data_IF_380712948642
#
_entry.id   IF_380712948642
#
_cell.length_a   1.000
_cell.length_b   1.000
_cell.length_c   1.000
_cell.angle_alpha   90.00
_cell.angle_beta   90.00
_cell.angle_gamma   90.00
#
_symmetry.space_group_name_H-M   'P 1'
#
loop_
_entity.id
_entity.type
_entity.pdbx_description
1 polymer ?
#
# COMPACT_ATOMS: atom_id res chain seq x y z
N UNK A 1 -22.12 -20.42 6.96
CA UNK A 1 -22.47 -19.63 8.49
C UNK A 1 -22.86 -17.96 7.59
N UNK A 2 -23.60 -17.54 8.31
CA UNK A 2 -23.91 -15.86 7.76
C UNK A 2 -22.80 -15.24 8.02
N UNK A 3 -22.28 -14.71 6.98
CA UNK A 3 -21.04 -13.57 7.26
C UNK A 3 -21.64 -12.34 8.35
N UNK A 4 -23.18 -11.97 8.27
CA UNK A 4 -23.75 -11.21 9.23
C UNK A 4 -23.53 -11.65 10.95
N UNK A 5 -23.17 -13.19 11.12
CA UNK A 5 -23.26 -13.51 11.80
C UNK A 5 -22.13 -13.27 13.54
N UNK A 6 -20.86 -13.50 12.49
CA UNK A 6 -19.39 -13.86 13.05
C UNK A 6 -18.53 -13.07 11.76
N UNK A 7 -18.81 -11.67 11.76
CA UNK A 7 -18.22 -10.89 11.04
C UNK A 7 -16.01 -11.16 10.91
N UNK A 8 -15.30 -10.53 9.87
CA UNK A 8 -14.10 -10.45 10.28
C UNK A 8 -13.54 -9.61 10.85
N UNK A 9 -12.96 -9.22 11.80
CA UNK A 9 -11.97 -8.11 12.34
C UNK A 9 -10.89 -8.07 12.22
N UNK A 10 -10.45 -6.47 12.39
CA UNK A 10 -9.16 -6.25 12.00
C UNK A 10 -8.84 -6.15 13.94
N UNK A 11 -8.09 -6.48 14.48
CA UNK A 11 -8.10 -6.10 15.99
C UNK A 11 -6.63 -5.30 16.42
N UNK A 12 -5.60 -5.56 15.47
CA UNK A 12 -4.27 -4.51 15.20
C UNK A 12 -3.62 -4.51 14.07
N UNK A 13 -3.08 -3.18 13.73
CA UNK A 13 -2.27 -2.89 12.97
C UNK A 13 -1.00 -2.14 12.78
N UNK A 14 0.17 -2.17 12.28
CA UNK A 14 0.92 -1.38 12.01
C UNK A 14 2.08 -1.21 10.89
N UNK A 15 2.53 0.00 10.57
CA UNK A 15 3.58 -0.01 9.31
C UNK A 15 4.77 0.55 9.99
N UNK A 16 5.88 0.57 9.15
CA UNK A 16 6.90 1.17 9.36
C UNK A 16 6.95 2.61 8.90
N UNK A 17 7.59 3.38 9.14
CA UNK A 17 7.86 4.89 8.15
C UNK A 17 7.88 4.48 6.80
N UNK A 18 7.50 5.47 5.66
CA UNK A 18 7.95 5.26 4.45
C UNK A 18 9.17 6.01 4.29
N UNK A 19 10.22 4.98 3.69
CA UNK A 19 12.00 5.20 3.45
C UNK A 19 11.67 5.78 1.56
N UNK A 20 12.42 7.06 1.48
CA UNK A 20 12.70 7.33 0.40
C UNK A 20 13.67 6.43 -0.18
N UNK A 21 13.69 6.29 -1.79
CA UNK A 21 14.71 5.81 -2.53
C UNK A 21 16.08 6.10 -2.25
N UNK A 22 16.91 5.33 -2.02
CA UNK A 22 18.34 5.41 -1.27
C UNK A 22 18.03 6.25 -0.31
N UNK A 23 16.69 6.25 0.69
CA UNK A 23 16.32 6.82 1.71
C UNK A 23 17.02 6.53 3.22
N UNK A 24 17.05 6.85 4.26
CA UNK A 24 17.14 6.24 5.63
C UNK A 24 16.77 4.64 6.00
N UNK A 25 15.86 4.12 5.46
CA UNK A 25 15.31 2.94 5.21
C UNK A 25 16.53 1.74 4.14
N UNK A 26 16.83 2.61 3.56
CA UNK A 26 18.26 1.41 2.76
C UNK A 26 19.02 0.69 2.87
N UNK A 27 19.18 0.23 4.01
CA UNK A 27 19.65 -0.58 4.71
C UNK A 27 18.92 -1.87 5.29
N UNK A 28 17.15 -1.69 4.87
CA UNK A 28 16.68 -2.98 4.87
C UNK A 28 16.04 -3.47 3.25
N UNK A 29 16.30 -5.18 3.56
CA UNK A 29 15.52 -5.84 2.71
C UNK A 29 14.15 -5.80 3.23
N UNK A 30 13.29 -6.00 2.02
CA UNK A 30 11.86 -5.98 2.38
C UNK A 30 11.03 -7.43 3.30
N UNK A 31 12.05 -8.39 3.63
CA UNK A 31 11.51 -8.95 4.75
C UNK A 31 11.61 -8.63 6.20
N UNK A 32 12.84 -7.94 6.26
CA UNK A 32 13.27 -7.12 7.83
C UNK A 32 12.07 -6.11 7.62
N UNK A 33 11.56 -5.17 6.66
CA UNK A 33 10.59 -4.21 7.02
C UNK A 33 9.21 -4.96 7.75
N UNK A 34 8.87 -5.97 6.64
CA UNK A 34 7.81 -6.84 6.97
C UNK A 34 8.06 -7.36 8.29
N UNK A 35 9.17 -8.05 8.77
CA UNK A 35 9.15 -8.40 10.04
C UNK A 35 9.36 -7.14 11.31
N UNK A 36 9.80 -6.21 11.47
CA UNK A 36 9.38 -5.23 12.18
C UNK A 36 7.66 -4.64 11.83
N UNK A 37 6.92 -4.59 11.00
CA UNK A 37 5.26 -4.17 10.82
C UNK A 37 4.66 -5.80 11.62
N UNK A 38 4.95 -6.92 11.31
CA UNK A 38 4.50 -7.93 11.71
C UNK A 38 4.58 -8.00 13.29
N UNK A 39 5.70 -7.80 13.63
CA UNK A 39 5.71 -7.77 14.84
C UNK A 39 5.25 -6.64 15.98
N UNK A 40 5.02 -5.32 15.58
CA UNK A 40 4.57 -4.61 16.19
C UNK A 40 2.61 -4.50 15.88
N UNK A 41 2.96 -5.33 15.04
CA UNK A 41 1.26 -5.36 14.63
C UNK A 41 0.83 -6.42 15.91
N UNK A 42 1.23 -7.90 16.16
CA UNK A 42 1.00 -8.77 16.69
C UNK A 42 1.19 -8.40 18.40
N UNK A 43 2.37 -7.29 18.29
CA UNK A 43 2.26 -7.37 20.45
C UNK A 43 1.33 -5.97 20.27
N UNK A 44 0.87 -5.05 19.56
CA UNK A 44 -0.30 -4.35 19.53
C UNK A 44 -1.29 -5.13 19.98
N UNK A 45 -1.46 -6.10 19.02
CA UNK A 45 -3.19 -7.24 19.50
C UNK A 45 -2.73 -7.86 20.55
N UNK A 46 -1.74 -7.57 21.68
CA UNK A 46 -1.48 -8.61 22.65
C UNK A 46 -1.81 -10.01 22.85
N UNK A 47 -1.96 -10.51 21.89
CA UNK A 47 -1.47 -12.32 21.06
C UNK A 47 -0.02 -12.31 21.42
N UNK A 48 -0.40 -13.58 21.88
CA UNK A 48 1.01 -14.76 21.88
C UNK A 48 1.07 -14.58 20.45
N UNK A 49 2.79 -14.94 19.83
CA UNK A 49 3.15 -14.98 18.63
C UNK A 49 2.77 -16.62 18.24
N UNK A 50 2.44 -17.04 18.91
CA UNK A 50 1.73 -18.61 18.91
C UNK A 50 1.05 -19.00 18.54
N UNK A 51 -0.43 -17.88 18.44
CA UNK A 51 -2.10 -17.78 17.92
C UNK A 51 -1.53 -17.46 16.55
N UNK A 52 -0.91 -16.46 16.35
CA UNK A 52 -0.70 -16.69 15.08
C UNK A 52 -0.59 -17.99 13.81
N UNK A 53 -1.60 -18.54 12.81
CA UNK A 53 -1.59 -19.62 12.34
C UNK A 53 -0.99 -19.31 10.86
N UNK A 54 -1.34 -18.17 10.26
CA UNK A 54 -0.70 -18.14 8.50
C UNK A 54 -0.33 -16.57 8.77
N UNK A 55 0.61 -16.01 8.11
CA UNK A 55 1.01 -14.85 7.72
C UNK A 55 1.08 -14.77 6.26
N UNK A 56 0.17 -13.66 5.06
CA UNK A 56 -0.02 -13.43 3.99
C UNK A 56 0.90 -12.39 3.80
N UNK A 57 1.75 -12.05 2.94
CA UNK A 57 2.59 -10.45 2.47
C UNK A 57 2.64 -10.46 1.32
N UNK A 58 1.89 -9.18 0.72
CA UNK A 58 2.42 -8.97 -0.18
C UNK A 58 3.96 -8.46 -0.28
N UNK A 59 4.51 -8.67 -1.77
CA UNK A 59 5.73 -8.43 -2.55
C UNK A 59 5.95 -8.37 -3.98
N UNK A 60 6.75 -7.97 -4.52
CA UNK A 60 6.34 -7.51 -5.71
C UNK A 60 7.47 -7.48 -6.77
N UNK A 61 8.74 -7.20 -5.46
CA UNK A 61 10.18 -6.94 -6.42
C UNK A 61 10.97 -8.18 -5.15
N UNK A 62 10.74 -9.56 -5.46
CA UNK A 62 11.35 -10.12 -4.91
C UNK A 62 12.68 -10.94 -4.79
N UNK A 63 13.37 -10.68 -6.37
CA UNK A 63 14.47 -11.34 -6.95
C UNK A 63 15.68 -11.02 -5.61
N UNK A 64 16.36 -11.53 -5.82
CA UNK A 64 17.61 -11.26 -4.90
C UNK A 64 17.36 -11.43 -2.82
N UNK A 65 15.91 -11.55 -2.82
CA UNK A 65 15.78 -11.50 -1.33
C UNK A 65 15.72 -13.38 -1.09
N UNK A 66 15.76 -14.23 -1.18
CA UNK A 66 16.49 -15.68 -0.95
C UNK A 66 14.56 -15.96 -1.18
N UNK A 67 14.50 -17.40 -0.65
CA UNK A 67 13.03 -17.98 -0.93
C UNK A 67 12.55 -17.31 0.29
N UNK A 68 11.14 -17.36 -0.01
CA UNK A 68 10.21 -16.93 0.92
C UNK A 68 9.95 -16.14 1.66
N UNK A 69 10.06 -14.57 1.16
CA UNK A 69 10.36 -13.59 1.60
C UNK A 69 8.84 -13.48 3.17
N UNK A 70 8.04 -13.55 3.10
CA UNK A 70 6.89 -13.54 3.97
C UNK A 70 7.50 -14.59 4.94
N UNK A 71 7.61 -15.89 4.63
CA UNK A 71 8.89 -16.74 5.68
C UNK A 71 9.68 -16.02 6.76
N UNK A 72 10.28 -15.38 5.75
CA UNK A 72 11.58 -14.44 6.37
C UNK A 72 10.99 -13.63 7.54
N UNK A 73 10.24 -12.89 7.20
CA UNK A 73 9.41 -11.63 7.95
C UNK A 73 8.89 -12.12 9.14
N UNK A 74 8.02 -13.36 8.89
CA UNK A 74 7.18 -13.74 9.87
C UNK A 74 8.41 -14.94 10.97
N UNK A 75 9.60 -15.30 10.74
CA UNK A 75 10.37 -15.74 11.17
C UNK A 75 11.60 -14.50 12.25
N UNK A 76 11.65 -13.49 11.73
CA UNK A 76 11.99 -12.46 12.25
C UNK A 76 11.31 -11.40 12.94
N UNK A 77 10.34 -11.76 12.98
CA UNK A 77 9.18 -11.13 13.82
C UNK A 77 8.79 -11.64 15.44
N UNK A 78 9.65 -13.22 15.36
CA UNK A 78 9.51 -13.65 15.95
C UNK A 78 8.59 -14.57 16.01
N UNK A 79 7.41 -14.88 14.93
CA UNK A 79 6.32 -15.89 14.64
C UNK A 79 6.80 -17.38 14.82
N UNK A 80 6.39 -18.48 15.45
CA UNK A 80 6.66 -20.03 15.43
C UNK A 80 7.29 -20.44 14.30
N UNK A 81 8.04 -21.54 14.32
CA UNK A 81 8.29 -22.00 13.10
C UNK A 81 7.07 -22.88 12.56
N UNK A 82 5.67 -23.22 13.01
CA UNK A 82 4.52 -23.67 13.13
C UNK A 82 3.79 -22.53 12.31
N UNK A 83 3.97 -21.36 12.18
CA UNK A 83 3.22 -20.54 11.41
C UNK A 83 3.10 -21.02 9.94
N UNK A 84 2.18 -20.74 9.36
CA UNK A 84 2.27 -20.76 7.81
C UNK A 84 2.43 -19.55 7.15
N UNK A 85 2.84 -19.54 5.97
CA UNK A 85 3.70 -17.98 5.21
C UNK A 85 3.33 -18.64 4.12
N UNK A 86 2.70 -17.06 3.34
CA UNK A 86 2.69 -17.01 1.54
C UNK A 86 2.49 -15.86 1.23
N UNK A 87 3.65 -15.84 0.40
CA UNK A 87 4.48 -14.22 -0.08
C UNK A 87 3.23 -14.53 -1.69
N UNK A 88 2.80 -13.38 -1.53
CA UNK A 88 1.95 -13.03 -2.87
C UNK A 88 2.06 -11.45 -4.02
N UNK A 89 2.31 -11.72 -5.06
CA UNK A 89 2.07 -10.65 -5.92
C UNK A 89 0.99 -10.79 -6.64
N UNK A 90 0.18 -9.23 -6.62
CA UNK A 90 -1.34 -8.23 -7.20
C UNK A 90 -0.40 -7.08 -7.39
N UNK A 91 0.78 -7.00 -7.69
CA UNK A 91 1.59 -5.50 -8.03
C UNK A 91 1.05 -4.30 -6.91
N UNK A 92 0.43 -3.20 -7.40
CA UNK A 92 0.70 -2.42 -6.31
C UNK A 92 -0.46 -2.95 -5.35
N UNK A 93 -1.39 -3.89 -5.41
CA UNK A 93 -2.53 -4.27 -4.31
C UNK A 93 -2.09 -5.50 -4.14
N UNK A 94 -1.29 -5.99 -3.80
CA UNK A 94 -0.42 -7.00 -3.36
C UNK A 94 -0.69 -7.10 -1.54
N UNK A 95 -0.42 -5.83 -0.95
CA UNK A 95 -0.94 -5.72 0.43
C UNK A 95 -2.28 -5.70 1.12
N UNK A 96 -3.20 -4.87 -0.19
CA UNK A 96 -4.88 -5.11 0.25
C UNK A 96 -5.20 -6.73 0.02
N UNK A 97 -4.64 -7.70 -1.43
CA UNK A 97 -5.15 -8.67 -1.39
C UNK A 97 -4.33 -9.41 -0.81
N UNK A 98 -3.47 -9.78 -0.28
CA UNK A 98 -3.17 -10.35 1.29
C UNK A 98 -4.14 -10.33 2.18
N UNK A 99 -4.84 -8.99 2.86
CA UNK A 99 -5.96 -8.81 3.52
C UNK A 99 -6.99 -9.27 3.24
N UNK A 100 -7.63 -9.50 1.96
CA UNK A 100 -8.65 -10.00 1.28
C UNK A 100 -8.60 -11.60 1.49
N UNK A 101 -7.33 -12.12 0.91
CA UNK A 101 -7.53 -13.60 1.86
C UNK A 101 -7.00 -13.95 2.69
N UNK A 102 -6.97 -13.02 3.65
CA UNK A 102 -6.76 -13.36 5.42
C UNK A 102 -8.73 -13.37 5.57
N UNK A 103 -9.42 -12.18 5.56
CA UNK A 103 -10.96 -12.17 5.35
C UNK A 103 -11.23 -13.35 5.19
N UNK A 104 -11.52 -13.89 3.67
CA UNK A 104 -12.16 -15.13 2.76
C UNK A 104 -11.64 -16.42 3.66
N UNK A 105 -10.38 -16.46 3.98
CA UNK A 105 -9.81 -17.50 4.83
C UNK A 105 -10.46 -18.15 6.71
N UNK A 106 -10.15 -16.81 6.87
CA UNK A 106 -11.01 -16.85 8.19
C UNK A 106 -12.70 -17.00 7.85
N UNK A 107 -13.18 -16.99 7.48
CA UNK A 107 -14.72 -16.74 6.67
C UNK A 107 -14.64 -18.21 6.27
N UNK A 108 -13.78 -18.87 5.57
CA UNK A 108 -13.61 -20.75 5.51
C UNK A 108 -13.75 -21.37 6.80
N UNK A 109 -13.19 -20.68 7.54
CA UNK A 109 -12.36 -21.38 9.05
C UNK A 109 -10.89 -22.08 9.16
N UNK A 110 -10.40 -22.16 7.95
CA UNK A 110 -9.55 -22.60 8.10
C UNK A 110 -8.06 -22.29 8.68
N UNK A 111 -8.49 -20.88 9.31
CA UNK A 111 -7.59 -20.27 10.19
C UNK A 111 -8.16 -19.75 11.19
N UNK A 112 -8.01 -19.31 12.58
CA UNK A 112 -8.02 -18.46 13.87
C UNK A 112 -7.70 -17.41 13.58
N UNK A 113 -6.62 -17.23 13.34
CA UNK A 113 -5.91 -15.51 13.31
C UNK A 113 -4.80 -15.55 12.23
N UNK A 114 -4.86 -14.50 11.48
CA UNK A 114 -4.24 -14.04 10.13
C UNK A 114 -3.30 -12.91 10.37
N UNK A 115 -2.18 -13.04 10.32
CA UNK A 115 -1.52 -11.91 9.99
C UNK A 115 -1.27 -11.44 8.55
N UNK A 116 -1.71 -10.19 7.86
CA UNK A 116 -1.89 -10.13 6.42
C UNK A 116 -1.21 -8.60 6.37
N UNK A 117 -0.48 -8.80 5.05
CA UNK A 117 -0.03 -7.07 4.76
C UNK A 117 0.57 -6.92 3.53
N UNK A 118 1.78 -6.44 3.73
CA UNK A 118 2.84 -6.23 2.93
C UNK A 118 4.09 -5.62 3.07
N UNK A 119 5.18 -5.73 2.08
CA UNK A 119 6.34 -5.35 2.68
C UNK A 119 7.10 -5.19 0.76
N UNK A 120 7.87 -3.82 0.78
CA UNK A 120 8.65 -3.45 -0.37
C UNK A 120 10.15 -3.12 0.14
N UNK A 121 11.10 -3.28 -0.33
CA UNK A 121 12.17 -2.60 -0.76
C UNK A 121 12.61 -2.09 -2.03
N UNK A 122 12.04 -1.23 -2.53
CA UNK A 122 12.54 -0.63 -4.12
C UNK A 122 14.02 -0.30 -4.36
N UNK A 123 14.61 0.05 -2.86
CA UNK A 123 15.92 0.53 -2.98
C UNK A 123 16.55 -0.50 -3.06
N UNK A 124 16.25 -1.55 -2.61
CA UNK A 124 17.25 -2.96 -2.59
C UNK A 124 17.26 -3.74 -4.12
N UNK A 125 15.94 -3.24 -5.10
CA UNK A 125 15.79 -4.41 -6.11
C UNK A 125 16.89 -4.04 -6.99
N UNK A 126 17.49 -5.76 -7.59
CA UNK A 126 18.17 -6.19 -8.09
C UNK A 126 18.30 -5.62 -9.62
N UNK A 127 19.59 -5.76 -10.41
CA UNK A 127 19.73 -5.48 -11.80
C UNK A 127 19.78 -7.15 -12.07
N UNK A 128 19.09 -7.37 -13.59
CA UNK A 128 18.80 -9.06 -13.92
C UNK A 128 19.87 -8.97 -15.00
N UNK A 129 20.69 -9.83 -15.21
CA UNK A 129 21.10 -10.21 -16.15
C UNK A 129 20.29 -11.68 -17.33
N UNK A 130 19.28 -11.01 -18.16
CA UNK A 130 18.69 -12.45 -18.77
C UNK A 130 19.89 -12.80 -19.71
N UNK A 131 19.27 -14.12 -19.88
CA UNK A 131 20.59 -15.20 -20.89
C UNK A 131 21.69 -15.47 -20.52
N UNK A 132 21.91 -15.58 -18.95
CA UNK A 132 23.35 -15.74 -18.35
C UNK A 132 23.39 -17.31 -17.93
N UNK A 133 22.05 -17.80 -18.04
CA UNK A 133 22.09 -18.83 -17.91
C UNK A 133 22.68 -19.87 -18.85
N UNK A 134 22.17 -19.56 -20.56
CA UNK A 134 22.33 -19.92 -21.16
C UNK A 134 23.78 -20.13 -22.06
N UNK A 135 24.61 -18.76 -21.02
CA UNK A 135 26.05 -18.40 -21.77
C UNK A 135 25.62 -17.07 -22.85
N UNK A 136 26.44 -16.09 -22.50
CA UNK A 136 26.31 -14.54 -23.07
C UNK A 136 27.34 -14.93 -24.43
N UNK A 137 26.63 -16.29 -24.99
CA UNK A 137 27.91 -16.59 -25.72
C UNK A 137 28.63 -15.49 -26.98
N UNK A 138 28.25 -14.55 -27.72
CA UNK A 138 28.82 -13.64 -28.77
C UNK A 138 28.08 -12.62 -28.33
N UNK A 139 28.35 -11.23 -28.28
CA UNK A 139 28.09 -10.10 -28.41
C UNK A 139 27.72 -9.38 -27.12
N UNK A 140 26.96 -8.75 -27.38
CA UNK A 140 26.05 -7.67 -26.07
C UNK A 140 25.54 -8.26 -25.45
N UNK A 141 25.43 -8.37 -23.87
CA UNK A 141 24.61 -8.40 -22.76
C UNK A 141 24.12 -7.26 -22.78
N UNK A 142 22.50 -7.35 -22.01
CA UNK A 142 21.64 -6.27 -21.71
C UNK A 142 21.35 -6.99 -19.83
N UNK A 143 21.82 -5.85 -18.81
CA UNK A 143 21.35 -5.76 -17.81
C UNK A 143 19.91 -4.92 -17.50
N UNK A 144 18.82 -5.19 -17.29
CA UNK A 144 17.76 -4.71 -16.40
C UNK A 144 17.33 -4.57 -15.34
N UNK A 145 17.05 -3.41 -15.02
CA UNK A 145 16.40 -2.98 -13.46
C UNK A 145 15.09 -3.90 -13.13
N UNK A 146 15.24 -4.49 -11.86
CA UNK A 146 13.92 -5.10 -11.72
C UNK A 146 12.98 -4.10 -11.29
N UNK A 147 13.36 -3.10 -10.60
CA UNK A 147 12.21 -2.12 -10.58
C UNK A 147 11.90 -1.54 -11.33
N UNK A 148 12.13 -1.62 -12.55
CA UNK A 148 11.32 -1.01 -13.68
C UNK A 148 11.24 -1.76 -14.40
N UNK A 149 11.53 -2.88 -14.98
CA UNK A 149 10.91 -4.21 -15.60
C UNK A 149 10.05 -5.15 -15.02
N UNK A 150 9.84 -5.15 -13.72
CA UNK A 150 8.93 -6.18 -13.48
C UNK A 150 7.69 -5.29 -12.45
N UNK A 151 8.11 -4.24 -11.95
CA UNK A 151 7.58 -3.10 -11.14
C UNK A 151 6.64 -1.61 -11.93
N UNK A 152 7.28 -1.38 -12.78
CA UNK A 152 7.29 -0.01 -13.21
C UNK A 152 7.25 0.52 -14.61
N UNK A 153 6.80 -0.82 -16.02
CA UNK A 153 6.86 -0.70 -16.41
C UNK A 153 6.03 -1.56 -17.50
N UNK A 154 5.35 -1.66 -18.36
CA UNK A 154 4.06 -1.91 -18.80
C UNK A 154 4.24 -3.68 -19.22
N UNK A 155 3.79 -4.84 -19.03
CA UNK A 155 3.64 -6.01 -19.07
C UNK A 155 3.64 -6.27 -20.99
N UNK A 156 2.94 -5.29 -21.62
CA UNK A 156 1.96 -5.68 -22.56
C UNK A 156 2.39 -5.03 -24.02
N UNK A 157 2.89 -3.46 -23.15
CA UNK A 157 3.87 -2.36 -24.34
C UNK A 157 4.96 -2.11 -23.86
N UNK A 158 5.94 -3.31 -24.25
CA UNK A 158 7.16 -3.26 -23.44
C UNK A 158 7.52 -1.88 -23.99
N UNK A 159 8.80 -1.47 -22.64
CA UNK A 159 8.55 -0.33 -22.81
C UNK A 159 8.26 0.81 -22.36
N UNK A 160 7.14 0.56 -22.27
CA UNK A 160 6.11 2.03 -21.56
C UNK A 160 6.20 1.82 -20.28
N UNK A 161 6.44 3.33 -19.58
CA UNK A 161 6.43 3.31 -18.19
C UNK A 161 5.28 3.47 -17.92
N UNK A 162 4.68 3.20 -16.72
CA UNK A 162 3.02 3.20 -15.89
C UNK A 162 2.85 4.94 -16.11
N UNK A 163 3.63 5.99 -15.71
CA UNK A 163 3.32 7.35 -15.92
C UNK A 163 2.88 7.61 -17.18
N UNK A 164 3.17 7.19 -18.22
CA UNK A 164 2.45 7.41 -19.58
C UNK A 164 1.23 7.01 -19.74
N UNK A 165 0.70 6.39 -19.26
CA UNK A 165 -0.81 5.88 -19.21
C UNK A 165 -1.61 6.85 -17.81
N UNK A 166 -0.35 7.48 -16.96
CA UNK A 166 -1.26 8.67 -16.47
C UNK A 166 -1.44 9.65 -17.15
N UNK A 167 -0.36 9.67 -18.12
CA UNK A 167 -0.88 10.84 -19.22
C UNK A 167 -1.93 10.98 -19.87
N UNK A 168 -2.18 9.68 -20.45
CA UNK A 168 -3.48 9.22 -20.83
C UNK A 168 -4.48 9.73 -20.33
N UNK A 169 -4.92 9.28 -19.14
CA UNK A 169 -5.66 9.50 -18.23
C UNK A 169 -5.99 10.87 -17.75
N UNK A 170 -5.15 11.62 -17.39
CA UNK A 170 -5.01 13.68 -18.03
C UNK A 170 -5.17 13.61 -18.62
N UNK A 171 -5.24 13.78 -20.37
CA UNK A 171 -5.47 13.70 -21.56
C UNK A 171 -7.13 13.64 -21.78
N UNK A 172 -7.77 12.33 -21.16
CA UNK A 172 -9.33 11.77 -21.26
C UNK A 172 -10.09 12.77 -20.31
N UNK A 173 -9.39 12.86 -18.78
CA UNK A 173 -9.87 13.58 -17.66
C UNK A 173 -10.10 14.83 -18.17
N UNK A 174 -9.59 15.44 -19.13
CA UNK A 174 -9.27 16.99 -19.03
C UNK A 174 -8.43 17.91 -17.86
N UNK A 175 -7.78 16.37 -17.27
CA UNK A 175 -7.38 17.32 -15.75
C UNK A 175 -5.56 18.14 -16.44
N UNK A 176 -5.78 19.45 -16.15
CA UNK A 176 -4.33 20.01 -16.30
C UNK A 176 -3.62 20.07 -15.46
N UNK A 177 -2.22 20.41 -15.49
CA UNK A 177 -1.02 20.37 -14.98
C UNK A 177 -1.39 20.75 -13.82
N UNK A 178 -1.94 22.23 -13.96
CA UNK A 178 -2.08 22.94 -12.50
C UNK A 178 -3.04 22.42 -11.56
N UNK A 179 -3.92 21.81 -11.92
CA UNK A 179 -5.00 20.91 -11.04
C UNK A 179 -4.28 19.69 -10.53
N UNK A 180 -3.80 18.96 -10.82
CA UNK A 180 -2.67 17.75 -10.73
C UNK A 180 -1.84 18.33 -9.74
N UNK A 181 -0.89 19.45 -10.06
CA UNK A 181 -0.17 20.32 -9.01
C UNK A 181 -0.67 20.85 -7.86
N UNK A 182 -2.38 21.28 -7.77
CA UNK A 182 -2.99 21.80 -6.23
C UNK A 182 -3.13 20.52 -5.66
N UNK A 183 -3.29 19.61 -6.26
CA UNK A 183 -3.92 18.34 -5.60
C UNK A 183 -3.14 17.85 -4.90
N UNK A 184 -1.93 17.46 -5.34
CA UNK A 184 -0.32 17.25 -4.95
C UNK A 184 -0.15 18.11 -3.55
N UNK A 185 -0.26 19.18 -3.83
CA UNK A 185 0.39 20.26 -3.04
C UNK A 185 -0.44 20.28 -1.74
N UNK A 186 -1.70 19.95 -2.15
CA UNK A 186 -2.69 19.29 -0.96
C UNK A 186 -2.08 18.34 -0.08
N UNK A 187 -2.05 17.57 -0.80
CA UNK A 187 -1.54 15.99 -0.16
C UNK A 187 -0.39 16.06 0.67
N UNK A 188 0.62 16.96 0.15
CA UNK A 188 2.17 17.48 0.45
C UNK A 188 1.60 17.77 2.25
N UNK A 189 0.79 19.30 2.03
CA UNK A 189 0.68 19.48 3.48
C UNK A 189 -0.38 18.99 4.28
N UNK A 190 -1.01 17.92 3.70
CA UNK A 190 -1.82 16.58 4.93
C UNK A 190 -0.36 16.30 5.53
N UNK A 191 0.28 15.60 5.09
CA UNK A 191 1.14 14.49 5.12
C UNK A 191 2.42 15.33 6.04
N UNK A 192 2.58 16.31 5.53
CA UNK A 192 3.58 17.00 6.50
C UNK A 192 2.62 17.37 8.14
N UNK A 193 1.24 17.91 8.14
CA UNK A 193 0.95 18.35 9.02
C UNK A 193 0.25 17.11 10.15
N UNK A 194 0.23 15.82 9.61
CA UNK A 194 -0.09 14.86 10.31
C UNK A 194 0.86 14.26 10.87
N UNK A 195 2.13 14.30 10.20
CA UNK A 195 3.14 13.76 10.81
C UNK A 195 3.60 14.79 11.89
N UNK A 196 3.94 16.24 11.62
CA UNK A 196 4.15 16.92 12.87
C UNK A 196 2.96 16.53 14.18
N UNK A 197 1.88 16.71 13.64
CA UNK A 197 0.73 16.03 14.80
C UNK A 197 0.69 15.35 15.33
N UNK A 198 1.71 13.88 15.08
CA UNK A 198 1.96 12.87 15.67
C UNK A 198 0.80 11.83 15.21
N UNK A 199 -0.10 12.21 14.07
CA UNK A 199 -1.59 11.37 13.60
C UNK A 199 -0.82 10.05 13.63
N UNK A 200 0.39 9.63 13.10
CA UNK A 200 0.72 8.85 12.48
C UNK A 200 1.55 7.73 13.72
N UNK A 201 1.43 8.19 15.09
CA UNK A 201 2.42 7.16 15.71
C UNK A 201 1.43 6.35 16.56
N UNK A 202 0.18 6.18 16.14
CA UNK A 202 -0.54 4.81 16.59
C UNK A 202 -0.25 3.72 15.62
N UNK A 203 0.34 4.21 14.36
CA UNK A 203 0.28 3.35 13.47
C UNK A 203 2.03 2.64 13.25
N UNK A 204 2.77 3.78 13.21
CA UNK A 204 4.34 3.53 12.73
C UNK A 204 4.74 2.98 13.81
N UNK A 205 5.49 1.90 13.38
CA UNK A 205 6.59 0.97 13.85
C UNK A 205 7.38 1.81 13.93
N UNK A 206 8.69 2.24 14.95
CA UNK A 206 10.25 2.87 14.78
C UNK A 206 10.90 1.94 14.14
N UNK A 207 11.90 2.61 13.06
CA UNK A 207 12.56 1.55 12.12
C UNK A 207 14.21 2.27 13.15
N UNK A 208 14.96 0.87 13.50
CA UNK A 208 16.58 1.40 14.52
C UNK A 208 17.53 0.87 13.05
N UNK A 209 18.06 2.38 13.00
CA UNK A 209 19.21 2.38 11.78
C UNK A 209 20.61 2.87 12.10
N UNK A 210 21.18 2.33 11.86
CA UNK A 210 22.56 3.22 12.49
C UNK A 210 23.11 4.11 11.72
N UNK A 211 23.34 4.81 12.06
CA UNK A 211 24.49 6.47 11.37
C UNK A 211 25.70 6.28 12.25
N UNK A 212 27.03 5.62 11.46
CA UNK A 212 28.47 5.42 11.93
C UNK A 212 28.22 4.47 12.81
N UNK A 213 28.29 5.05 14.66
CA UNK A 213 28.67 4.06 15.59
C UNK A 213 27.20 4.37 16.19
N UNK A 214 26.36 5.39 15.84
CA UNK A 214 25.32 5.16 16.91
C UNK A 214 24.00 4.60 16.18
N UNK A 215 22.82 4.37 17.05
CA UNK A 215 21.68 3.91 16.63
C UNK A 215 20.41 5.39 16.93
N UNK A 216 20.15 5.32 15.45
CA UNK A 216 18.87 6.62 15.43
C UNK A 216 17.64 5.80 14.94
N UNK A 217 16.52 6.30 15.51
CA UNK A 217 15.42 5.84 15.30
C UNK A 217 14.56 6.68 14.12
N UNK A 218 14.05 6.04 13.22
CA UNK A 218 13.41 6.42 12.31
C UNK A 218 11.76 6.58 12.47
N UNK A 219 11.51 7.65 13.20
CA UNK A 219 9.75 7.50 13.71
C UNK A 219 8.63 8.16 13.00
N UNK A 220 9.23 8.78 11.48
CA UNK A 220 8.34 9.47 10.16
C UNK A 220 8.69 9.38 9.63
N UNK A 221 7.69 9.43 7.84
CA UNK A 221 7.81 9.30 6.92
C UNK A 221 9.02 10.58 6.37
N UNK A 222 9.28 9.97 5.65
CA UNK A 222 11.11 10.88 4.94
C UNK A 222 10.64 11.59 3.91
N UNK A 223 9.49 11.33 2.81
CA UNK A 223 9.40 12.05 2.05
C UNK A 223 8.77 13.22 1.94
N UNK A 224 8.10 13.25 3.20
CA UNK A 224 6.84 15.03 2.95
C UNK A 224 7.62 16.16 2.99
N UNK A 225 9.10 15.46 3.51
CA UNK A 225 10.04 16.94 4.66
C UNK A 225 11.06 17.26 3.44
N UNK A 226 11.41 15.80 2.40
CA UNK A 226 11.78 16.38 1.38
C UNK A 226 11.46 17.30 0.05
N UNK A 227 9.97 16.87 0.03
CA UNK A 227 9.40 18.15 -1.17
C UNK A 227 10.01 19.68 -0.97
N UNK A 228 9.64 20.52 -1.93
CA UNK A 228 9.60 21.58 -2.05
C UNK A 228 8.59 22.19 -2.39
N UNK A 229 7.44 22.87 -1.67
CA UNK A 229 6.11 23.13 -2.53
C UNK A 229 5.81 23.97 -3.30
N UNK A 230 7.22 25.11 -3.42
CA UNK A 230 7.24 25.99 -4.38
C UNK A 230 8.10 25.62 -5.42
N UNK A 231 8.63 24.44 -5.50
CA UNK A 231 9.50 24.59 -6.91
C UNK A 231 8.38 22.91 -7.83
N UNK A 232 6.91 23.04 -7.16
CA UNK A 232 6.14 21.86 -7.75
C UNK A 232 5.99 22.68 -9.26
N UNK A 233 5.41 23.67 -9.45
CA UNK A 233 4.94 23.84 -10.60
C UNK A 233 5.41 24.41 -11.55
N UNK A 234 6.86 24.26 -11.19
CA UNK A 234 8.41 24.62 -12.02
C UNK A 234 9.06 23.00 -12.30
N UNK A 235 8.64 21.94 -12.03
CA UNK A 235 8.88 20.83 -12.55
C UNK A 235 8.73 20.52 -13.64
N UNK A 236 9.43 19.48 -14.90
CA UNK A 236 9.36 19.66 -16.10
C UNK A 236 8.03 17.99 -15.86
N UNK A 237 7.70 17.68 -16.91
CA UNK A 237 7.09 17.00 -17.20
C UNK A 237 7.80 15.30 -17.83
N UNK A 238 7.44 14.27 -16.73
CA UNK A 238 8.22 13.18 -16.55
C UNK A 238 8.59 12.31 -17.43
N UNK A 239 6.97 12.12 -18.03
CA UNK A 239 7.02 10.86 -19.26
C UNK A 239 6.75 11.43 -20.25
N UNK A 240 6.29 12.39 -20.59
CA UNK A 240 5.86 12.89 -22.17
C UNK A 240 6.55 14.10 -22.49
N UNK A 241 7.25 14.92 -23.08
CA UNK A 241 7.68 16.20 -23.72
C UNK A 241 6.82 17.66 -23.19
N UNK A 242 5.70 16.92 -23.45
CA UNK A 242 4.38 18.14 -23.73
C UNK A 242 3.19 17.56 -22.54
N UNK A 243 4.01 16.82 -21.74
CA UNK A 243 2.98 15.98 -20.70
C UNK A 243 2.71 16.53 -19.10
N UNK A 244 1.74 16.62 -18.51
CA UNK A 244 1.58 16.74 -17.16
C UNK A 244 1.62 16.70 -16.02
N UNK A 245 2.33 14.95 -16.24
CA UNK A 245 2.53 14.14 -14.85
C UNK A 245 4.37 14.74 -14.87
N UNK A 246 4.56 15.18 -13.53
CA UNK A 246 5.77 15.13 -13.22
C UNK A 246 6.09 13.97 -11.66
N UNK A 247 7.36 14.20 -11.64
CA UNK A 247 7.75 13.35 -10.06
C UNK A 247 7.16 13.88 -9.04
N UNK A 248 6.69 15.03 -8.98
CA UNK A 248 5.90 15.71 -8.03
C UNK A 248 4.12 15.17 -7.95
N UNK A 249 3.76 15.16 -9.05
CA UNK A 249 2.49 14.69 -8.96
C UNK A 249 1.90 12.72 -9.78
N UNK A 250 3.41 12.64 -9.22
CA UNK A 250 3.27 10.80 -9.37
C UNK A 250 4.10 10.31 -7.61
N UNK A 251 3.61 9.40 -7.50
CA UNK A 251 3.96 8.56 -6.23
C UNK A 251 5.81 8.23 -6.54
N UNK A 252 6.22 8.56 -5.24
CA UNK A 252 7.69 8.21 -5.18
C UNK A 252 8.13 6.91 -5.22
N UNK A 253 9.26 6.44 -5.76
CA UNK A 253 9.45 4.68 -5.28
C UNK A 253 10.05 5.04 -3.58
N UNK A 254 9.75 3.84 -3.07
CA UNK A 254 9.68 3.94 -1.70
C UNK A 254 10.37 2.76 -1.03
N UNK A 255 10.61 2.81 0.14
CA UNK A 255 10.32 1.56 0.99
C UNK A 255 9.65 1.72 1.99
N UNK A 256 9.49 0.30 2.66
CA UNK A 256 8.36 0.36 3.47
C UNK A 256 7.44 -1.54 3.85
N UNK A 257 6.57 -1.18 4.65
CA UNK A 257 6.10 -2.35 5.07
C UNK A 257 4.71 -1.83 6.41
N UNK A 258 3.53 -2.72 6.00
CA UNK A 258 2.21 -2.70 6.65
C UNK A 258 1.42 -4.16 6.87
N UNK A 259 1.27 -4.52 7.89
CA UNK A 259 0.48 -4.99 8.93
C UNK A 259 -0.35 -5.24 9.46
N UNK A 260 -1.78 -6.01 9.41
CA UNK A 260 -2.96 -6.11 10.11
C UNK A 260 -3.30 -7.65 10.73
N UNK A 261 -3.39 -7.32 11.95
CA UNK A 261 -3.89 -8.72 12.81
C UNK A 261 -5.29 -8.99 12.55
N UNK A 262 -5.77 -9.96 12.06
CA UNK A 262 -7.18 -10.16 11.68
C UNK A 262 -7.77 -11.77 12.36
N UNK A 263 -8.70 -11.81 12.45
CA UNK A 263 -9.82 -12.97 12.85
C UNK A 263 -10.96 -12.37 13.19
N UNK A 264 -12.44 -13.69 13.38
CA UNK A 264 -13.38 -13.94 13.57
C UNK A 264 -13.67 -12.32 14.87
N UNK A 265 -14.92 -12.19 14.97
CA UNK A 265 -14.95 -11.63 15.44
C UNK A 265 -15.17 -11.94 17.11
N UNK A 266 -16.03 -13.36 16.96
CA UNK A 266 -16.02 -14.08 18.04
C UNK A 266 -14.77 -14.89 18.85
N UNK A 267 -13.71 -15.02 18.01
CA UNK A 267 -12.16 -15.46 18.78
C UNK A 267 -11.68 -14.12 19.39
N UNK A 268 -12.14 -12.89 18.77
CA UNK A 268 -11.76 -11.89 19.34
C UNK A 268 -11.97 -11.74 20.96
N UNK A 269 -13.42 -11.65 20.76
CA UNK A 269 -14.08 -11.55 22.48
C UNK A 269 -13.84 -12.66 23.20
N UNK A 270 -13.59 -13.84 22.69
CA UNK A 270 -13.05 -15.14 23.57
C UNK A 270 -11.72 -14.76 24.22
N UNK A 271 -10.89 -13.87 23.61
CA UNK A 271 -9.57 -13.20 23.97
C UNK A 271 -9.70 -11.63 24.60
N UNK A 272 -10.95 -11.73 24.85
CA UNK A 272 -11.19 -9.92 25.83
C UNK A 272 -10.33 -8.84 24.62
N UNK A 273 -10.33 -9.10 23.22
CA UNK A 273 -9.80 -8.36 22.65
C UNK A 273 -10.86 -7.26 21.70
N UNK A 274 -10.52 -6.01 21.92
CA UNK A 274 -11.69 -5.11 21.14
C UNK A 274 -11.41 -4.82 19.61
N UNK A 275 -11.96 -5.32 18.78
CA UNK A 275 -11.54 -4.81 17.27
C UNK A 275 -11.76 -3.21 17.38
N UNK A 276 -10.61 -2.91 16.13
CA UNK A 276 -10.42 -1.89 15.78
C UNK A 276 -10.99 -1.76 14.47
N UNK A 277 -11.39 -2.49 13.70
CA UNK A 277 -12.56 -2.39 12.46
C UNK A 277 -13.06 -3.26 12.33
N UNK A 278 -14.30 -3.37 11.42
CA UNK A 278 -14.83 -4.76 11.00
C UNK A 278 -14.10 -4.63 9.36
N UNK A 279 -13.96 -5.80 8.87
CA UNK A 279 -14.26 -5.88 7.33
C UNK A 279 -15.82 -5.86 6.54
N UNK A 280 -16.36 -4.74 6.17
CA UNK A 280 -17.75 -5.38 5.71
C UNK A 280 -17.42 -5.85 4.39
N UNK A 281 -16.18 -5.63 3.60
CA UNK A 281 -16.57 -6.60 1.98
C UNK A 281 -15.66 -6.02 1.51
N UNK A 282 -14.70 -6.76 0.39
CA UNK A 282 -14.19 -6.26 -0.46
C UNK A 282 -14.08 -6.57 -2.04
N UNK A 283 -13.34 -6.16 -2.86
CA UNK A 283 -13.72 -5.55 -4.13
C UNK A 283 -12.46 -6.20 -5.00
N UNK A 284 -12.55 -6.53 -6.48
CA UNK A 284 -11.87 -6.65 -7.39
C UNK A 284 -12.49 -5.91 -8.41
N UNK A 285 -11.78 -5.32 -9.29
CA UNK A 285 -11.95 -4.88 -10.27
C UNK A 285 -10.79 -4.98 -11.84
N UNK A 286 -10.98 -5.82 -12.97
CA UNK A 286 -9.86 -5.39 -13.73
C UNK A 286 -10.61 -5.12 -15.32
N UNK A 287 -9.71 -4.57 -15.99
CA UNK A 287 -10.42 -3.58 -17.29
C UNK A 287 -9.16 -3.92 -18.34
N UNK A 288 -8.94 -2.66 -19.33
CA UNK A 288 -8.01 -2.84 -19.94
C UNK A 288 -6.97 -2.49 -19.58
N UNK A 289 -5.73 -3.02 -19.71
CA UNK A 289 -4.02 -2.73 -18.96
C UNK A 289 -3.47 -0.71 -19.05
N UNK A 290 -3.90 -0.57 -20.08
CA UNK A 290 -4.04 0.83 -20.06
C UNK A 290 -4.44 1.69 -19.50
N UNK A 291 -5.48 1.28 -18.73
CA UNK A 291 -6.26 2.06 -18.01
C UNK A 291 -6.35 2.07 -16.59
N UNK A 292 -5.22 1.16 -15.97
CA UNK A 292 -5.12 0.88 -14.83
C UNK A 292 -5.65 1.99 -13.75
N UNK A 293 -5.35 3.36 -14.46
CA UNK A 293 -5.28 4.13 -13.82
C UNK A 293 -6.71 5.13 -13.31
N UNK A 294 -7.90 3.99 -14.12
CA UNK A 294 -9.53 4.55 -13.52
C UNK A 294 -9.74 3.15 -12.81
N UNK A 295 -9.27 2.12 -12.94
CA UNK A 295 -9.71 0.78 -12.26
C UNK A 295 -10.21 1.02 -11.10
N UNK A 296 -9.84 1.93 -9.89
CA UNK A 296 -10.34 2.09 -8.52
C UNK A 296 -11.91 2.54 -8.96
N UNK A 297 -12.22 3.38 -10.14
CA UNK A 297 -14.02 3.53 -10.31
C UNK A 297 -14.58 2.32 -10.34
N UNK A 298 -14.08 1.25 -10.83
CA UNK A 298 -14.57 0.27 -11.40
C UNK A 298 -14.68 -0.87 -10.08
N UNK A 299 -13.81 -0.32 -9.42
CA UNK A 299 -13.32 -1.27 -8.03
C UNK A 299 -14.13 -0.71 -6.83
N UNK A 300 -14.39 0.46 -6.91
CA UNK A 300 -15.41 0.91 -5.91
C UNK A 300 -16.90 0.81 -6.18
N UNK A 301 -17.19 0.41 -7.36
CA UNK A 301 -18.65 0.43 -7.58
C UNK A 301 -18.86 -0.92 -7.41
N UNK A 302 -17.90 -1.83 -7.66
CA UNK A 302 -18.56 -3.37 -6.64
C UNK A 302 -18.59 -3.60 -6.06
N UNK A 303 -17.25 -2.64 -5.18
CA UNK A 303 -17.60 -2.57 -3.99
C UNK A 303 -19.11 -2.08 -3.14
N UNK A 304 -19.61 -0.79 -3.67
CA UNK A 304 -20.80 -0.62 -2.89
C UNK A 304 -22.02 -1.44 -3.45
N UNK A 305 -21.82 -2.26 -4.66
CA UNK A 305 -22.92 -3.33 -4.57
C UNK A 305 -22.88 -4.65 -3.46
N UNK A 306 -21.58 -4.60 -3.26
CA UNK A 306 -21.60 -5.77 -2.71
C UNK A 306 -22.00 -5.60 -1.45
N UNK A 307 -21.86 -4.28 -0.41
CA UNK A 307 -21.99 -4.26 0.57
C UNK A 307 -23.22 -3.47 0.78
N UNK A 308 -23.91 -2.75 -0.53
CA UNK A 308 -25.14 -1.83 0.07
C UNK A 308 -24.60 -0.77 0.01
N UNK A 309 -23.69 0.04 0.30
CA UNK A 309 -23.23 1.47 0.50
C UNK A 309 -23.27 2.16 -0.82
N UNK A 310 -23.28 3.49 -0.38
CA UNK A 310 -22.77 4.55 -1.56
C UNK A 310 -21.55 5.52 -1.01
N UNK A 311 -21.55 6.11 -2.36
CA UNK A 311 -20.59 7.21 -1.85
C UNK A 311 -20.67 8.65 -0.47
N UNK A 312 -22.19 8.66 -0.82
CA UNK A 312 -22.39 9.71 0.33
C UNK A 312 -22.62 9.17 1.95
N UNK A 313 -22.42 7.94 2.12
CA UNK A 313 -22.63 7.27 3.75
C UNK A 313 -21.03 7.06 4.21
N UNK A 314 -20.50 6.47 3.04
CA UNK A 314 -19.07 6.55 3.77
C UNK A 314 -18.34 8.09 3.88
N UNK A 315 -17.68 7.87 5.39
CA UNK A 315 -17.15 9.31 6.07
C UNK A 315 -16.07 9.13 5.79
N UNK A 316 -14.78 8.62 5.49
CA UNK A 316 -13.49 8.68 4.71
C UNK A 316 -13.15 7.39 3.78
N UNK A 317 -12.01 8.29 2.64
CA UNK A 317 -11.47 7.52 2.04
C UNK A 317 -10.04 7.53 1.88
N UNK A 318 -9.89 6.60 1.77
CA UNK A 318 -7.95 6.38 1.29
C UNK A 318 -7.41 5.59 -0.03
N UNK A 319 -7.15 6.50 -1.40
CA UNK A 319 -7.46 5.87 -2.72
C UNK A 319 -5.79 6.33 -2.85
N UNK A 320 -5.28 5.57 -3.11
CA UNK A 320 -3.80 5.59 -3.00
C UNK A 320 -3.40 6.12 -4.56
N UNK A 321 -2.21 7.31 -4.55
CA UNK A 321 -1.99 8.49 -5.08
C UNK A 321 -0.88 7.49 -5.87
N UNK A 322 -0.76 6.32 -6.72
CA UNK A 322 0.22 6.61 -7.26
C UNK A 322 0.56 7.32 -8.55
N UNK A 323 -0.73 7.94 -9.37
CA UNK A 323 -0.23 9.71 -9.66
C UNK A 323 -1.47 10.14 -9.17
N UNK A 324 -1.66 11.87 -9.11
CA UNK A 324 -2.58 12.06 -8.76
C UNK A 324 -3.84 12.41 -9.36
N UNK A 325 -3.51 11.43 -10.98
CA UNK A 325 -4.88 11.46 -11.73
C UNK A 325 -5.79 10.12 -11.44
N UNK A 326 -4.70 9.42 -10.66
CA UNK A 326 -5.17 8.44 -10.14
C UNK A 326 -6.96 8.37 -9.34
N UNK A 327 -6.61 9.05 -8.36
CA UNK A 327 -7.45 9.60 -7.11
C UNK A 327 -8.20 10.75 -7.63
N UNK A 328 -7.95 11.40 -8.60
CA UNK A 328 -8.88 12.70 -8.98
C UNK A 328 -9.85 12.21 -10.35
N UNK A 329 -9.70 10.83 -10.85
CA UNK A 329 -10.61 10.26 -11.39
C UNK A 329 -11.67 9.12 -11.03
N UNK A 330 -10.93 8.95 -9.68
CA UNK A 330 -12.22 8.18 -9.08
C UNK A 330 -12.64 9.17 -8.14
N UNK A 331 -12.53 10.34 -7.53
CA UNK A 331 -13.29 11.47 -6.93
C UNK A 331 -14.17 11.98 -8.54
N UNK A 332 -13.73 12.28 -8.97
CA UNK A 332 -14.85 12.94 -10.75
C UNK A 332 -16.19 11.89 -10.61
N UNK A 333 -15.53 10.71 -11.14
CA UNK A 333 -16.89 9.67 -11.16
C UNK A 333 -17.73 9.16 -9.64
N UNK A 334 -17.06 9.47 -9.07
CA UNK A 334 -18.01 8.93 -7.79
C UNK A 334 -18.65 10.25 -7.15
N UNK A 335 -18.48 11.46 -7.08
CA UNK A 335 -19.08 12.65 -7.05
C UNK A 335 -17.80 12.62 -5.63
N UNK A 336 -16.78 11.79 -5.29
CA UNK A 336 -16.46 12.43 -3.59
C UNK A 336 -15.77 13.69 -3.68
N UNK A 337 -16.01 14.19 -2.24
CA UNK A 337 -15.61 15.69 -1.75
C UNK A 337 -13.95 15.55 -1.15
N UNK A 338 -13.14 16.46 -1.93
CA UNK A 338 -11.84 16.14 -1.56
C UNK A 338 -11.00 16.39 -0.11
N UNK A 339 -12.03 16.68 0.45
CA UNK A 339 -11.76 16.75 2.40
C UNK A 339 -12.37 15.45 2.98
N UNK A 340 -12.80 14.64 1.88
CA UNK A 340 -13.08 13.51 2.45
C UNK A 340 -11.82 12.21 2.02
N UNK A 341 -10.97 12.86 0.81
CA UNK A 341 -9.77 11.45 0.08
C UNK A 341 -8.62 12.16 0.75
N UNK A 342 -7.81 10.72 1.34
CA UNK A 342 -6.52 11.16 1.86
C UNK A 342 -6.15 12.55 2.86
N UNK A 343 -7.19 12.21 3.72
CA UNK A 343 -7.54 13.56 4.43
C UNK A 343 -5.93 13.55 5.43
N UNK A 344 -5.00 12.78 5.43
CA UNK A 344 -3.75 12.57 5.76
C UNK A 344 -2.69 12.75 4.87
N UNK A 345 -3.16 12.84 4.05
CA UNK A 345 -2.17 12.59 2.72
C UNK A 345 -1.58 11.53 2.07
N UNK A 346 -1.69 11.27 0.76
CA UNK A 346 -1.44 10.58 0.08
C UNK A 346 0.17 10.00 -0.59
N UNK A 347 0.11 8.87 -1.54
CA UNK A 347 1.34 8.73 -2.23
C UNK A 347 2.24 9.47 -2.81
N UNK A 348 1.70 10.63 -3.31
CA UNK A 348 1.88 11.63 -3.75
C UNK A 348 3.38 12.68 -3.28
N UNK A 349 3.24 12.54 -1.50
CA UNK A 349 3.62 12.83 -0.32
C UNK A 349 4.17 11.97 0.40
N UNK A 350 3.92 10.59 0.86
CA UNK A 350 3.60 9.27 1.88
C UNK A 350 5.21 8.76 0.93
N UNK A 351 5.13 7.77 0.08
CA UNK A 351 5.60 7.32 -1.23
C UNK A 351 4.74 6.26 -1.10
N UNK A 352 5.22 5.15 -2.03
CA UNK A 352 4.80 4.67 -2.87
C UNK A 352 5.43 3.03 -2.97
N UNK A 353 5.99 2.16 -1.80
CA UNK A 353 6.43 1.09 -1.59
C UNK A 353 5.29 -0.16 -2.21
N UNK A 354 5.18 -0.51 -3.31
CA UNK A 354 4.19 -1.20 -4.22
C UNK A 354 4.05 -2.45 -3.43
N UNK A 355 4.87 -3.34 -2.69
CA UNK A 355 3.99 -4.62 -2.76
C UNK A 355 3.56 -4.30 -1.01
N UNK A 356 3.68 -3.64 -0.32
CA UNK A 356 3.20 -2.73 0.75
C UNK A 356 1.64 -1.84 1.01
N UNK A 357 1.97 -0.65 -0.30
CA UNK A 357 0.60 -0.20 -0.22
C UNK A 357 -0.56 -0.31 -0.19
N UNK A 358 -1.18 -1.16 -0.89
CA UNK A 358 -2.57 -1.77 0.10
C UNK A 358 -3.02 -2.08 0.87
N UNK A 359 -2.08 -2.25 2.03
CA UNK A 359 -2.06 -2.58 3.24
C UNK A 359 -2.28 -0.87 4.50
N UNK A 360 -1.12 -0.94 3.81
CA UNK A 360 -0.33 1.20 4.26
C UNK A 360 -1.84 1.54 3.86
N UNK A 361 -2.61 1.82 3.12
CA UNK A 361 -3.95 2.58 2.76
C UNK A 361 -4.51 2.20 4.28
N UNK A 362 -4.83 1.23 4.12
CA UNK A 362 -6.18 0.27 5.23
C UNK A 362 -5.66 1.07 6.84
N UNK A 363 -4.23 0.46 7.08
CA UNK A 363 -3.68 0.94 8.08
C UNK A 363 -4.26 2.64 8.46
N UNK A 364 -3.90 3.44 7.31
CA UNK A 364 -3.95 5.26 7.53
C UNK A 364 -5.43 5.17 7.32
N UNK A 365 -6.45 4.25 6.83
CA UNK A 365 -7.45 4.91 6.89
C UNK A 365 -8.59 4.63 8.31
N UNK A 366 -7.90 3.47 8.75
CA UNK A 366 -8.85 3.20 10.47
C UNK A 366 -8.10 4.43 11.55
N UNK A 367 -6.64 4.95 11.12
CA UNK A 367 -5.97 5.97 12.04
C UNK A 367 -6.89 7.06 12.08
N UNK A 368 -7.44 7.54 10.39
CA UNK A 368 -7.88 8.52 9.96
C UNK A 368 -9.45 8.98 11.09
N UNK A 369 -10.27 7.19 10.63
CA UNK A 369 -11.52 7.47 11.14
C UNK A 369 -11.53 7.57 12.73
N UNK A 370 -10.84 6.64 13.55
CA UNK A 370 -10.59 6.93 14.87
C UNK A 370 -10.00 8.43 15.40
N UNK A 371 -9.49 8.94 14.83
CA UNK A 371 -8.81 10.31 14.75
C UNK A 371 -9.85 11.46 15.07
N UNK A 372 -10.83 11.41 13.84
CA UNK A 372 -11.78 12.09 13.85
C UNK A 372 -13.58 12.02 14.38
N UNK A 373 -13.11 10.68 14.88
CA UNK A 373 -14.84 10.05 15.61
C UNK A 373 -15.42 9.50 14.27
N UNK A 374 -15.16 9.02 13.31
CA UNK A 374 -15.52 8.78 11.83
C UNK A 374 -15.74 7.39 12.17
N UNK A 375 -17.20 6.76 11.27
CA UNK A 375 -16.98 5.19 11.29
C UNK A 375 -16.92 4.50 9.84
N UNK A 376 -17.34 4.60 9.07
CA UNK A 376 -17.13 4.33 7.55
C UNK A 376 -16.19 4.78 6.55
N UNK A 377 -15.15 3.84 6.04
CA UNK A 377 -14.28 4.19 5.15
C UNK A 377 -14.03 3.29 4.40
N UNK A 378 -13.69 4.17 3.30
CA UNK A 378 -13.23 2.74 1.95
C UNK A 378 -11.61 2.92 1.62
N UNK A 379 -11.12 1.94 1.44
CA UNK A 379 -9.69 2.40 0.97
C UNK A 379 -9.92 1.41 -0.48
N UNK A 380 -8.76 1.95 -1.44
CA UNK A 380 -8.87 1.67 -2.83
C UNK A 380 -7.44 1.78 -3.56
N UNK A 381 -6.98 0.93 -4.53
CA UNK A 381 -5.87 1.61 -5.11
C UNK A 381 -5.60 0.57 -6.54
N UNK A 382 -5.42 1.46 -7.87
CA UNK A 382 -5.00 0.71 -9.27
C UNK A 382 -3.93 0.01 -8.99
N UNK A 383 -4.06 -1.01 -9.89
CA UNK A 383 -2.64 -2.35 -9.89
C UNK A 383 -2.34 -1.69 -11.53
N UNK A 384 -1.00 -2.01 -11.73
CA UNK A 384 -0.12 -2.06 -12.87
C UNK A 384 -1.10 -3.38 -13.74
N UNK A 385 -0.91 -3.46 -15.39
CA UNK A 385 -2.16 -4.79 -15.58
C UNK A 385 -3.45 -4.53 -15.92
N UNK A 386 -4.10 -3.31 -15.68
CA UNK A 386 -5.40 -2.91 -15.44
C UNK A 386 -6.72 -3.27 -14.36
N UNK A 387 -6.14 -3.23 -13.37
CA UNK A 387 -6.64 -4.05 -12.30
C UNK A 387 -6.74 -2.67 -10.91
N UNK A 388 -7.57 -3.22 -9.98
CA UNK A 388 -7.93 -2.41 -8.72
C UNK A 388 -8.32 -3.22 -7.69
N UNK A 389 -8.08 -3.09 -6.27
CA UNK A 389 -8.58 -3.92 -5.37
C UNK A 389 -9.62 -2.59 -4.30
N UNK A 390 -10.72 -2.95 -3.76
CA UNK A 390 -11.01 -1.90 -3.06
C UNK A 390 -11.53 -2.75 -1.64
N UNK A 391 -11.86 -2.09 -0.74
CA UNK A 391 -11.76 -2.61 0.71
C UNK A 391 -12.83 -1.34 1.82
N UNK A 392 -14.13 -2.57 2.16
CA UNK A 392 -14.86 -1.31 3.03
C UNK A 392 -14.59 -1.52 4.84
N UNK A 393 -14.52 -0.44 5.69
CA UNK A 393 -13.85 -0.63 7.21
C UNK A 393 -14.95 0.15 7.61
N UNK A 394 -16.01 -0.79 8.58
CA UNK A 394 -16.27 -0.23 9.90
C UNK A 394 -15.89 -0.17 11.20
N UNK A 395 -15.75 1.16 11.93
CA UNK A 395 -15.35 1.18 13.00
C UNK A 395 -16.44 0.92 13.88
N UNK A 396 -16.09 0.97 15.39
CA UNK A 396 -17.18 0.17 16.47
C UNK A 396 -17.64 1.66 16.81
#
# INVERSE_FOLDING_TARGET
MNQDQDPIVIVSAARTPMGAFQGELKGFAAPQLGAAAIRAAVERAKISPAEVNEVIMGCVLPAGQGQAPARQAALGAGLPLATGCTTINKMCGSGMKAAMFAHDLLLSGSSEVIVAGGMESMTNAPYLLPKARAGLRMGHGQVLDHMFYDGLEDAYDKGRLMGTFAEDTAAKYQFSRQAQDEFTVQSLKRAQAANKQGLFAWEIAPMAIKVGKEEKFVEMDEQPFKANLEKISTLKPAFRKDGTVTAANSSSISDGAAALVLMRRSAAEKRGLAPIATVVGHATHSQEPAWFTTAPVGALTKLFERTGWNAKQVDLYEINEAFAVVTMAAMKEHGLPHNKVNVHGGACALGHPIGASGARIVVTLIGALRKYGLKRGVASLCIGGGEATAMALELP
#
